data_IF_324601175869
#
_entry.id   IF_324601175869
#
_cell.length_a   1.000
_cell.length_b   1.000
_cell.length_c   1.000
_cell.angle_alpha   90.00
_cell.angle_beta   90.00
_cell.angle_gamma   90.00
#
_symmetry.space_group_name_H-M   'P 1'
#
loop_
_entity.id
_entity.type
_entity.pdbx_description
1 polymer ?
#
# COMPACT_ATOMS: atom_id res chain seq x y z
N UNK A 1 -14.17 -9.56 -9.79
CA UNK A 1 -12.93 -9.72 -9.41
C UNK A 1 -12.13 -8.91 -8.88
N UNK A 2 -11.45 -9.27 -7.26
CA UNK A 2 -11.28 -8.55 -6.47
C UNK A 2 -10.16 -7.54 -6.85
N UNK A 3 -10.53 -5.90 -6.46
CA UNK A 3 -9.29 -5.05 -6.88
C UNK A 3 -8.92 -4.56 -5.62
N UNK A 4 -7.59 -4.21 -5.69
CA UNK A 4 -7.19 -3.94 -4.64
C UNK A 4 -5.91 -2.65 -5.08
N UNK A 5 -5.89 -1.67 -4.38
CA UNK A 5 -5.08 -0.47 -3.79
C UNK A 5 -3.80 -1.16 -3.13
N UNK A 6 -2.49 -0.71 -4.02
CA UNK A 6 -1.14 -1.22 -2.72
C UNK A 6 -0.70 0.35 -3.14
N UNK A 7 -0.49 0.83 -2.18
CA UNK A 7 0.33 2.30 -1.74
C UNK A 7 1.72 1.49 -1.78
N UNK A 8 2.83 2.20 -1.82
CA UNK A 8 4.10 1.95 -2.06
C UNK A 8 4.91 3.07 -2.32
N UNK A 9 6.48 2.95 -1.90
CA UNK A 9 6.77 3.87 -2.51
C UNK A 9 8.51 3.27 -2.94
N UNK A 10 9.65 4.01 -3.50
CA UNK A 10 10.34 3.75 -4.21
C UNK A 10 11.70 3.06 -3.38
N UNK A 11 12.39 1.89 -3.23
CA UNK A 11 13.18 1.84 -2.25
C UNK A 11 12.61 0.84 -1.06
N UNK A 12 11.59 0.33 -0.99
CA UNK A 12 10.82 -0.17 0.07
C UNK A 12 10.76 -1.34 -0.17
N UNK A 13 11.57 -2.75 0.84
CA UNK A 13 11.35 -4.35 0.68
C UNK A 13 10.58 -4.79 0.76
N UNK A 14 9.42 -3.60 1.56
CA UNK A 14 8.33 -4.55 2.07
C UNK A 14 7.16 -4.38 1.32
N UNK A 15 7.29 -3.50 0.52
CA UNK A 15 5.91 -2.92 -0.53
C UNK A 15 6.21 -4.09 -1.75
N UNK A 16 7.46 -4.40 -1.79
CA UNK A 16 7.55 -5.81 -2.61
C UNK A 16 7.65 -6.92 -2.58
N UNK A 17 7.42 -7.51 -0.99
CA UNK A 17 6.62 -8.81 -0.11
C UNK A 17 4.98 -8.41 -0.88
N UNK A 18 4.48 -7.64 -0.50
CA UNK A 18 3.39 -6.72 -0.17
C UNK A 18 2.74 -7.22 -1.90
N UNK A 19 3.52 -6.79 -2.86
CA UNK A 19 3.29 -7.32 -4.43
C UNK A 19 3.01 -8.69 -4.99
N UNK A 20 4.41 -9.34 -3.94
CA UNK A 20 3.80 -10.55 -4.27
C UNK A 20 2.80 -11.52 -3.52
N UNK A 21 2.76 -11.35 -2.77
CA UNK A 21 1.89 -11.68 -1.49
C UNK A 21 0.00 -11.81 -2.99
N UNK A 22 0.18 -10.69 -3.07
CA UNK A 22 -1.30 -9.91 -3.85
C UNK A 22 -1.21 -10.75 -5.33
N UNK A 23 -0.34 -11.05 -5.92
CA UNK A 23 0.10 -11.48 -6.62
C UNK A 23 -0.09 -13.33 -6.69
N UNK A 24 0.23 -13.73 -5.85
CA UNK A 24 0.45 -14.87 -5.51
C UNK A 24 -1.69 -15.15 -4.64
N UNK A 25 -1.81 -14.38 -4.76
CA UNK A 25 -3.26 -14.36 -4.32
C UNK A 25 -4.13 -14.29 -5.25
N UNK A 26 -3.43 -14.12 -6.30
CA UNK A 26 -4.45 -13.55 -7.92
C UNK A 26 -5.63 -12.51 -7.61
N UNK A 27 -4.91 -11.84 -6.54
CA UNK A 27 -5.76 -10.29 -6.91
C UNK A 27 -5.19 -9.70 -7.44
N UNK A 28 -5.81 -8.79 -8.49
CA UNK A 28 -5.61 -7.59 -9.29
C UNK A 28 -5.26 -6.29 -8.26
N UNK A 29 -4.16 -6.19 -8.37
CA UNK A 29 -3.75 -4.66 -7.33
C UNK A 29 -3.15 -3.64 -8.00
N UNK A 30 -3.85 -2.15 -7.86
CA UNK A 30 -3.21 -1.55 -8.28
C UNK A 30 -2.24 -0.41 -7.57
N UNK A 31 -1.04 -0.27 -8.27
CA UNK A 31 0.43 0.13 -7.40
C UNK A 31 0.48 1.80 -7.42
N UNK A 32 0.68 2.56 -6.39
CA UNK A 32 0.53 3.79 -5.76
C UNK A 32 1.32 4.09 -5.51
N UNK A 33 2.93 4.63 -6.40
CA UNK A 33 3.70 5.25 -5.59
C UNK A 33 3.53 6.47 -4.95
N UNK A 34 3.91 6.54 -4.08
CA UNK A 34 3.41 7.92 -2.96
C UNK A 34 4.83 8.55 -2.99
N UNK A 35 6.04 8.12 -3.70
CA UNK A 35 7.31 9.14 -4.23
C UNK A 35 7.42 9.49 -5.15
N UNK A 36 6.73 9.08 -6.32
CA UNK A 36 6.31 9.55 -7.64
C UNK A 36 5.26 10.52 -7.43
N UNK A 37 4.15 10.22 -6.77
CA UNK A 37 2.83 10.65 -6.35
C UNK A 37 2.57 11.17 -5.60
N UNK A 38 3.38 12.45 -4.95
CA UNK A 38 3.24 13.04 -3.58
C UNK A 38 1.42 13.17 -2.81
N UNK A 39 0.86 13.57 -4.51
CA UNK A 39 -0.54 13.55 -4.23
C UNK A 39 -1.14 13.31 -4.03
N UNK A 40 -1.22 11.42 -3.93
CA UNK A 40 -1.62 10.47 -3.14
C UNK A 40 -1.00 10.23 -1.93
N UNK A 41 -0.31 10.95 -0.91
CA UNK A 41 0.25 11.08 0.31
C UNK A 41 -1.41 11.72 1.16
N UNK A 42 -2.09 13.08 1.18
CA UNK A 42 -2.87 12.44 1.69
C UNK A 42 -4.03 12.21 2.02
N UNK A 43 -4.43 11.02 0.45
CA UNK A 43 -5.62 10.23 0.62
C UNK A 43 -5.01 8.66 1.58
N UNK A 44 -3.18 8.27 1.21
CA UNK A 44 -3.00 7.63 1.99
C UNK A 44 -3.32 7.80 3.74
N UNK A 45 -3.03 9.30 4.22
CA UNK A 45 -3.05 9.72 5.43
C UNK A 45 -4.52 8.76 5.77
N UNK A 46 -5.52 9.72 5.11
CA UNK A 46 -6.90 9.49 5.23
C UNK A 46 -7.04 8.04 6.03
N UNK A 47 -6.88 7.06 4.82
CA UNK A 47 -6.94 5.72 5.05
C UNK A 47 -6.00 5.35 6.39
N UNK A 48 -4.75 5.67 6.56
CA UNK A 48 -4.24 5.11 7.68
C UNK A 48 -4.54 5.58 8.76
N UNK A 49 -5.42 6.74 8.95
CA UNK A 49 -5.58 7.33 10.15
C UNK A 49 -4.70 8.59 10.61
N UNK A 50 -3.90 9.42 9.63
CA UNK A 50 -3.15 9.79 9.90
C UNK A 50 -1.30 9.06 9.85
N UNK A 51 -1.39 8.09 10.11
CA UNK A 51 0.04 6.88 10.12
C UNK A 51 0.88 7.25 8.12
N UNK A 52 2.12 7.67 8.56
CA UNK A 52 2.88 7.60 7.28
C UNK A 52 3.49 6.30 7.35
N UNK A 53 2.92 4.79 7.01
CA UNK A 53 3.27 3.90 7.25
C UNK A 53 3.22 2.97 5.25
N UNK A 54 4.01 2.31 5.14
CA UNK A 54 3.84 1.67 3.75
C UNK A 54 4.40 0.33 4.16
N UNK A 55 3.59 -0.85 3.08
CA UNK A 55 3.29 -0.67 2.58
C UNK A 55 1.78 -0.46 3.10
N UNK A 56 0.82 -0.13 2.43
CA UNK A 56 -1.03 -0.27 2.68
C UNK A 56 -1.74 -1.02 1.63
N UNK A 57 -2.07 -1.93 2.07
CA UNK A 57 -3.18 -2.74 1.02
C UNK A 57 -4.86 -1.86 1.06
N UNK A 58 -5.57 -1.69 0.14
CA UNK A 58 -6.89 -1.59 0.47
C UNK A 58 -7.87 -2.16 -0.69
N UNK A 59 -8.59 -3.59 0.02
CA UNK A 59 -9.39 -4.21 -1.08
C UNK A 59 -10.82 -4.59 -0.50
N UNK A 60 -11.44 -4.20 -1.01
CA UNK A 60 -13.09 -4.32 -0.96
C UNK A 60 -13.58 -3.24 0.39
N UNK A 61 -12.57 -2.16 0.53
CA UNK A 61 -13.52 -0.90 1.53
C UNK A 61 -12.41 -1.43 2.87
N UNK A 62 -12.06 -2.62 2.91
CA UNK A 62 -10.95 -2.80 4.08
C UNK A 62 -9.35 -2.14 4.21
N UNK A 63 -9.03 -1.89 4.68
CA UNK A 63 -7.56 -0.80 4.97
C UNK A 63 -6.93 -1.97 5.55
N UNK A 64 -5.75 -2.66 4.85
CA UNK A 64 -4.71 -3.59 5.65
C UNK A 64 -3.08 -2.46 5.60
N UNK A 65 -2.96 -2.34 6.90
CA UNK A 65 -1.65 -1.62 6.79
C UNK A 65 -0.67 -2.78 7.20
N UNK A 66 0.29 -2.67 6.96
CA UNK A 66 1.29 -3.48 7.03
C UNK A 66 1.95 -4.22 9.08
N UNK A 67 2.17 -4.75 8.90
CA UNK A 67 2.23 -5.43 10.66
C UNK A 67 3.64 -4.38 11.06
N UNK A 68 3.61 -4.09 12.10
CA UNK A 68 4.70 -3.48 13.07
C UNK A 68 6.05 -3.63 11.94
N UNK A 69 6.21 -2.46 11.20
CA UNK A 69 7.61 -2.52 11.13
C UNK A 69 7.38 -2.27 9.20
N UNK A 70 6.56 -1.44 8.92
CA UNK A 70 6.40 -1.04 7.75
C UNK A 70 7.02 0.19 7.65
N UNK A 71 7.45 0.13 6.18
CA UNK A 71 8.38 1.30 6.16
C UNK A 71 7.83 3.09 6.35
N UNK A 72 7.93 3.58 7.73
CA UNK A 72 7.71 5.08 7.80
C UNK A 72 8.63 6.50 7.24
N UNK A 73 7.93 7.74 6.50
CA UNK A 73 8.46 8.29 5.91
C UNK A 73 7.89 10.10 6.67
#
# INVERSE_FOLDING_TARGET
MPRATLYVQTGCPHCAAARAELAARGVTCTEVNVTEHPEAVPELLKLTKGERVLPVIVEGGRVHVAPRGGARF
#
